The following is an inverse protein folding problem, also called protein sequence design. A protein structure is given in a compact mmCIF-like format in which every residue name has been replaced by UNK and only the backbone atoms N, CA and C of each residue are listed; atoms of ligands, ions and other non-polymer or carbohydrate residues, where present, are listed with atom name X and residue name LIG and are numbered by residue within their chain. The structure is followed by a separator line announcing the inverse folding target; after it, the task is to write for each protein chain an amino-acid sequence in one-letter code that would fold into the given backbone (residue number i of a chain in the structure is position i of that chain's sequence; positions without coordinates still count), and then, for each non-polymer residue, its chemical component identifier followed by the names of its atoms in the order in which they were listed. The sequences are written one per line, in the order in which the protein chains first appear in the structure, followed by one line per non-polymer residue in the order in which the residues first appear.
data_IF_520153534458
#
_entry.id   IF_520153534458
#
_cell.length_a   1.000
_cell.length_b   1.000
_cell.length_c   1.000
_cell.angle_alpha   90.00
_cell.angle_beta   90.00
_cell.angle_gamma   90.00
#
_symmetry.space_group_name_H-M   'P 1'
#
loop_
_entity.id
_entity.type
_entity.pdbx_description
1 polymer ?
#
# COMPACT_ATOMS: atom_id res chain seq x y z
N UNK A 1 -2.33 2.61 11.11
CA UNK A 1 -1.02 1.91 10.79
C UNK A 1 -1.23 1.12 9.65
N UNK A 2 -0.34 0.78 8.87
CA UNK A 2 -0.64 -0.20 7.76
C UNK A 2 0.61 -1.44 7.73
N UNK A 3 0.14 -2.48 7.83
CA UNK A 3 0.86 -4.11 7.76
C UNK A 3 0.56 -4.20 6.43
N UNK A 4 2.10 -4.88 6.23
CA UNK A 4 2.20 -5.40 4.94
C UNK A 4 2.67 -6.48 5.17
N UNK A 5 0.99 -7.97 4.45
CA UNK A 5 1.75 -9.05 5.23
C UNK A 5 1.93 -9.94 3.70
N UNK A 6 2.95 -11.26 3.96
CA UNK A 6 2.82 -12.20 2.44
C UNK A 6 1.56 -12.90 2.39
N UNK A 7 1.76 -13.71 1.35
CA UNK A 7 0.62 -14.76 1.09
C UNK A 7 0.48 -15.73 2.22
N UNK A 8 1.31 -15.91 3.23
CA UNK A 8 0.96 -16.53 4.21
C UNK A 8 0.29 -15.79 5.60
N UNK A 9 -0.27 -14.75 5.65
CA UNK A 9 -0.54 -13.87 6.24
C UNK A 9 0.51 -13.30 7.38
N UNK A 10 1.93 -13.49 6.91
CA UNK A 10 2.94 -13.16 8.55
C UNK A 10 3.20 -11.57 8.04
N UNK A 11 3.48 -10.96 8.48
CA UNK A 11 3.77 -9.37 8.78
C UNK A 11 5.50 -8.92 8.26
N UNK A 12 5.15 -8.53 7.52
CA UNK A 12 6.66 -8.37 6.76
C UNK A 12 7.62 -7.03 6.82
N UNK A 13 6.07 -6.06 6.52
CA UNK A 13 6.59 -4.74 7.32
C UNK A 13 5.74 -3.46 7.99
N UNK A 14 5.98 -2.79 8.17
CA UNK A 14 4.78 -1.69 9.03
C UNK A 14 5.33 -0.22 9.06
N UNK A 15 3.83 0.25 8.55
CA UNK A 15 4.12 2.15 7.93
C UNK A 15 2.99 2.54 8.88
N UNK A 16 3.74 3.03 9.98
CA UNK A 16 3.43 4.06 10.74
C UNK A 16 2.60 5.80 10.05
N UNK A 17 3.42 6.03 9.28
CA UNK A 17 2.72 7.11 8.60
C UNK A 17 2.38 7.04 7.66
N UNK A 18 1.18 6.97 7.16
CA UNK A 18 0.94 6.95 5.32
C UNK A 18 -0.32 8.50 5.89
N UNK A 19 -0.05 8.42 4.35
CA UNK A 19 -0.93 9.82 3.52
C UNK A 19 -1.62 9.65 2.84
N UNK A 20 -3.04 10.40 2.75
CA UNK A 20 -4.07 10.28 1.74
C UNK A 20 -4.82 8.77 1.30
N UNK A 21 -5.36 8.62 2.83
CA UNK A 21 -5.75 7.07 2.69
C UNK A 21 -7.14 7.65 1.99
N UNK A 22 -7.72 6.38 1.69
CA UNK A 22 -9.39 6.66 1.13
C UNK A 22 -9.35 4.97 0.94
N UNK A 23 -10.67 4.74 1.35
CA UNK A 23 -11.60 3.46 1.22
C UNK A 23 -12.52 4.04 0.13
N UNK A 24 -12.91 3.59 -1.52
CA UNK A 24 -13.41 3.82 -1.98
C UNK A 24 -14.38 2.52 -2.14
N UNK A 25 -15.86 2.44 -2.68
CA UNK A 25 -16.57 1.18 -2.93
C UNK A 25 -16.96 1.20 -4.40
N UNK A 26 -16.37 0.35 -4.64
CA UNK A 26 -17.07 -0.14 -6.36
C UNK A 26 -18.20 -0.58 -6.72
N UNK A 27 -18.61 -0.88 -7.69
CA UNK A 27 -19.68 -1.57 -8.42
C UNK A 27 -19.36 -2.84 -7.76
N UNK A 28 -20.45 -3.73 -7.53
CA UNK A 28 -20.23 -5.10 -7.07
C UNK A 28 -19.87 -5.58 -5.53
N UNK A 29 -19.93 -4.48 -4.89
CA UNK A 29 -19.55 -4.65 -3.40
C UNK A 29 -17.98 -4.95 -3.40
N UNK A 30 -17.53 -4.69 -4.09
CA UNK A 30 -15.78 -4.50 -3.82
C UNK A 30 -15.50 -2.87 -3.07
N UNK A 31 -14.66 -3.43 -2.54
CA UNK A 31 -13.84 -2.30 -1.55
C UNK A 31 -12.37 -1.89 -1.97
N UNK A 32 -11.84 -0.83 -2.71
CA UNK A 32 -10.66 -0.33 -2.72
C UNK A 32 -10.17 0.57 -1.61
N UNK A 33 -8.78 0.14 -1.31
CA UNK A 33 -8.33 1.18 -0.16
C UNK A 33 -7.24 1.49 -0.61
N UNK A 34 -6.79 3.63 -1.14
CA UNK A 34 -5.93 3.45 -1.68
C UNK A 34 -5.63 4.64 -0.31
N UNK A 35 -3.43 4.38 -0.37
CA UNK A 35 -2.84 5.68 0.24
C UNK A 35 -1.27 5.76 -0.27
N UNK A 36 -0.78 6.36 0.25
CA UNK A 36 0.49 6.82 0.13
C UNK A 36 1.13 6.12 1.12
N UNK A 37 2.76 6.75 0.98
CA UNK A 37 3.68 6.06 2.05
C UNK A 37 5.15 6.94 1.68
N UNK A 38 5.66 7.77 2.43
CA UNK A 38 7.27 7.94 2.44
C UNK A 38 8.02 6.91 2.56
N UNK A 39 8.51 6.41 1.48
CA UNK A 39 9.23 4.95 1.26
C UNK A 39 10.44 5.35 1.69
N UNK A 40 11.28 4.26 2.50
CA UNK A 40 12.30 3.94 2.98
C UNK A 40 13.31 2.72 1.42
N UNK A 41 14.11 2.87 1.43
CA UNK A 41 14.92 1.98 0.57
C UNK A 41 14.17 0.69 0.98
N UNK A 42 14.08 0.16 1.73
CA UNK A 42 14.79 -0.96 2.92
C UNK A 42 13.41 -1.62 2.70
N UNK A 43 12.09 -0.74 2.97
CA UNK A 43 10.58 -1.51 2.76
C UNK A 43 9.73 -1.17 1.52
N UNK A 44 10.31 -0.48 0.72
CA UNK A 44 9.65 -0.52 -0.73
C UNK A 44 9.63 -2.09 -1.49
N UNK A 45 10.52 -2.42 -1.19
CA UNK A 45 10.28 -3.78 -1.54
C UNK A 45 8.95 -4.99 -1.41
N UNK A 46 8.39 -4.60 -0.59
CA UNK A 46 7.37 -5.55 0.15
C UNK A 46 5.76 -4.74 -0.47
N UNK A 47 5.79 -3.52 -1.17
CA UNK A 47 5.08 -2.94 -1.25
C UNK A 47 5.12 -3.74 -2.94
N UNK A 48 4.22 -4.99 -2.80
CA UNK A 48 4.48 -5.43 -4.36
C UNK A 48 3.08 -6.46 -4.25
N UNK A 49 2.67 -6.41 -5.56
CA UNK A 49 1.47 -7.87 -6.14
C UNK A 49 1.12 -8.94 -5.58
N UNK A 50 0.45 -9.57 -4.93
CA UNK A 50 0.50 -11.01 -4.34
C UNK A 50 0.42 -10.93 -2.50
N UNK A 51 1.30 -9.76 -1.81
CA UNK A 51 1.38 -9.12 -0.72
C UNK A 51 -0.36 -8.53 -0.56
N UNK A 52 -0.37 -8.29 1.28
CA UNK A 52 -1.56 -7.74 1.55
C UNK A 52 -1.64 -6.45 2.92
N UNK A 53 -2.21 -5.42 2.43
CA UNK A 53 -2.47 -4.83 3.29
C UNK A 53 -3.17 -4.54 4.49
N UNK A 54 -2.87 -5.17 5.68
CA UNK A 54 -3.86 -4.42 6.72
C UNK A 54 -4.16 -3.27 7.32
N UNK A 55 -5.28 -2.62 7.33
CA UNK A 55 -5.19 -1.57 8.01
C UNK A 55 -6.62 -2.02 9.16
N UNK A 56 -7.09 -1.39 10.21
CA UNK A 56 -7.89 -1.66 11.15
C UNK A 56 -8.64 -2.68 11.03
N UNK A 57 -8.45 -3.79 11.14
CA UNK A 57 -8.55 -5.36 10.90
C UNK A 57 -8.99 -5.86 9.66
N UNK A 58 -8.79 -5.04 8.99
CA UNK A 58 -9.44 -5.02 7.31
C UNK A 58 -8.08 -5.59 6.17
N UNK A 59 -8.32 -6.72 4.90
CA UNK A 59 -7.33 -7.04 4.70
C UNK A 59 -7.50 -6.31 3.29
N UNK A 60 -6.67 -5.91 2.58
CA UNK A 60 -7.02 -5.50 1.47
C UNK A 60 -5.55 -6.05 0.56
N UNK A 61 -5.65 -6.91 -0.96
CA UNK A 61 -4.81 -7.52 -1.54
C UNK A 61 -4.21 -6.15 -2.66
N UNK A 62 -2.89 -6.32 -2.40
CA UNK A 62 -2.25 -4.92 -3.10
C UNK A 62 -2.39 -5.89 -4.48
N UNK A 63 -2.84 -4.87 -5.54
CA UNK A 63 -3.34 -5.28 -6.85
C UNK A 63 -2.48 -3.88 -7.77
N UNK A 64 -2.22 -2.95 -7.50
CA UNK A 64 -1.71 -1.64 -7.99
C UNK A 64 -0.72 -0.91 -6.98
N UNK A 65 0.62 -0.46 -7.33
CA UNK A 65 1.19 0.94 -6.72
C UNK A 65 1.72 1.33 -7.94
N UNK A 66 2.54 2.68 -7.22
CA UNK A 66 3.59 3.79 -8.25
C UNK A 66 4.54 4.22 -7.42
N UNK A 67 5.69 4.20 -7.71
CA UNK A 67 6.61 4.84 -6.82
C UNK A 67 6.49 6.19 -7.80
N UNK A 68 6.78 7.05 -6.80
CA UNK A 68 7.27 8.60 -7.29
C UNK A 68 9.01 8.75 -6.99
N UNK A 69 9.42 8.98 -7.69
CA UNK A 69 11.07 9.14 -7.32
C UNK A 69 11.14 10.63 -7.93
N UNK A 70 10.87 11.61 -6.98
CA UNK A 70 11.20 12.75 -7.27
C UNK A 70 12.51 13.46 -8.13
N UNK A 71 13.28 12.82 -8.28
CA UNK A 71 14.91 13.16 -9.14
C UNK A 71 14.90 12.69 -10.27
N UNK A 72 13.97 11.86 -10.72
CA UNK A 72 13.04 11.23 -12.11
C UNK A 72 12.09 12.45 -12.90
N UNK A 73 11.55 13.23 -12.26
CA UNK A 73 10.73 14.17 -12.37
C UNK A 73 10.82 15.01 -13.24
N UNK A 74 11.37 16.05 -14.29
CA UNK A 74 11.33 16.90 -14.86
C UNK A 74 10.14 16.92 -15.16
N UNK A 75 9.84 18.02 -14.63
CA UNK A 75 8.60 18.97 -14.44
C UNK A 75 8.73 19.48 -15.97
N UNK A 76 7.56 19.74 -16.54
CA UNK A 76 7.26 19.92 -17.78
C UNK A 76 7.50 21.92 -17.87
#
# INVERSE_FOLDING_TARGET
MITILNQSRQPIAIFENYLNDEITEQLNGAYTFGFSIVLDEEKSQYIQVGNKAEVEGQYFNIVKHRQHDPKTTKLP
#
